data_IF_678349867003
#
_entry.id   IF_678349867003
#
_cell.length_a   1.000
_cell.length_b   1.000
_cell.length_c   1.000
_cell.angle_alpha   90.00
_cell.angle_beta   90.00
_cell.angle_gamma   90.00
#
_symmetry.space_group_name_H-M   'P 1'
#
loop_
_entity.id
_entity.type
_entity.pdbx_description
1 polymer ?
#
# COMPACT_ATOMS: atom_id res chain seq x y z
N UNK A 1 -33.41 -21.36 5.20
CA UNK A 1 -33.29 -20.32 6.49
C UNK A 1 -34.77 -20.54 7.07
N UNK A 2 -34.35 -20.85 8.36
CA UNK A 2 -35.79 -21.04 9.19
C UNK A 2 -35.94 -19.65 9.76
N UNK A 3 -37.43 -19.45 9.86
CA UNK A 3 -37.73 -18.28 10.71
C UNK A 3 -37.76 -18.77 12.16
N UNK A 4 -37.29 -18.14 12.67
CA UNK A 4 -37.48 -18.03 14.25
C UNK A 4 -39.10 -18.16 14.58
N UNK A 5 -39.28 -18.34 15.63
CA UNK A 5 -40.75 -17.97 15.92
C UNK A 5 -40.83 -16.50 16.51
N UNK A 6 -42.00 -15.67 15.81
CA UNK A 6 -42.64 -14.87 16.61
C UNK A 6 -42.99 -14.48 18.15
N UNK A 7 -42.32 -13.86 18.90
CA UNK A 7 -42.52 -13.94 20.31
C UNK A 7 -43.25 -12.75 19.99
N UNK A 8 -44.55 -13.24 20.92
CA UNK A 8 -45.28 -12.44 21.48
C UNK A 8 -45.40 -12.00 22.49
N UNK A 9 -44.93 -10.87 23.70
CA UNK A 9 -45.48 -10.68 24.36
C UNK A 9 -46.60 -10.34 25.00
N UNK A 10 -47.32 -10.88 25.75
CA UNK A 10 -48.63 -10.12 26.46
C UNK A 10 -48.10 -9.33 27.72
N UNK A 11 -48.27 -8.32 27.31
CA UNK A 11 -48.04 -7.44 28.60
C UNK A 11 -49.46 -6.45 28.67
N UNK A 12 -50.38 -6.87 29.64
CA UNK A 12 -51.52 -5.64 29.70
C UNK A 12 -51.57 -4.35 29.34
N UNK A 13 -52.63 -4.08 28.51
CA UNK A 13 -53.44 -3.05 28.61
C UNK A 13 -52.35 -1.75 28.02
N UNK A 14 -52.53 -1.73 26.74
CA UNK A 14 -52.35 -0.41 25.70
C UNK A 14 -50.74 -0.36 24.92
N UNK A 15 -51.38 -1.69 23.36
CA UNK A 15 -50.26 -0.81 22.37
C UNK A 15 -48.83 -2.56 22.93
N UNK A 16 -49.25 -3.05 21.70
CA UNK A 16 -48.57 -4.34 20.61
C UNK A 16 -47.26 -3.63 20.57
N UNK A 17 -46.01 -4.04 21.47
CA UNK A 17 -44.69 -3.50 20.76
C UNK A 17 -44.06 -5.06 20.32
N UNK A 18 -44.36 -4.63 18.51
CA UNK A 18 -43.72 -6.10 17.67
C UNK A 18 -42.32 -5.67 18.03
N UNK A 19 -42.04 -6.84 18.32
CA UNK A 19 -40.36 -7.10 18.23
C UNK A 19 -40.33 -7.14 16.86
N UNK A 20 -39.10 -6.24 16.14
CA UNK A 20 -38.93 -5.61 14.53
C UNK A 20 -37.87 -7.11 14.62
N UNK A 21 -37.53 -7.55 15.64
CA UNK A 21 -35.95 -8.85 15.40
C UNK A 21 -34.74 -7.80 15.30
N UNK A 22 -33.61 -8.57 15.65
CA UNK A 22 -32.02 -8.02 15.83
C UNK A 22 -31.62 -7.16 14.96
N UNK A 23 -31.67 -8.62 13.56
CA UNK A 23 -31.17 -7.30 12.71
C UNK A 23 -32.30 -6.12 11.97
N UNK A 24 -33.16 -6.50 11.74
CA UNK A 24 -33.91 -4.78 11.57
C UNK A 24 -33.68 -3.73 12.68
N UNK A 25 -33.58 -4.08 14.21
CA UNK A 25 -33.42 -2.94 15.13
C UNK A 25 -31.75 -2.39 14.56
N UNK A 26 -30.95 -3.59 14.79
CA UNK A 26 -29.92 -2.79 14.22
C UNK A 26 -29.55 -1.88 13.05
N UNK A 27 -30.13 -2.23 11.31
CA UNK A 27 -30.43 -1.74 10.61
C UNK A 27 -31.11 -0.65 10.72
N UNK A 28 -32.39 -0.55 11.50
CA UNK A 28 -32.91 1.19 12.07
C UNK A 28 -32.22 2.23 12.41
N UNK A 29 -31.78 1.41 13.48
CA UNK A 29 -30.81 2.65 14.90
C UNK A 29 -29.28 2.63 13.96
N UNK A 30 -28.41 2.01 13.21
CA UNK A 30 -27.79 2.59 12.59
C UNK A 30 -27.87 3.66 11.47
N UNK A 31 -28.75 3.67 10.98
CA UNK A 31 -29.60 4.46 10.09
C UNK A 31 -30.05 5.87 10.53
N UNK A 32 -30.75 5.54 11.66
CA UNK A 32 -31.71 7.25 12.42
C UNK A 32 -30.81 7.44 13.43
N UNK A 33 -29.04 7.02 13.65
CA UNK A 33 -28.59 7.43 15.00
C UNK A 33 -27.79 8.44 14.18
N UNK A 34 -28.26 10.11 15.23
CA UNK A 34 -27.00 10.92 14.93
C UNK A 34 -25.79 10.84 15.50
N UNK A 35 -25.60 9.58 16.31
CA UNK A 35 -24.29 10.19 17.47
C UNK A 35 -23.38 8.57 16.68
N UNK A 36 -22.10 9.03 16.20
CA UNK A 36 -20.93 8.96 15.69
C UNK A 36 -20.83 7.85 16.61
N UNK A 37 -20.42 7.52 17.67
CA UNK A 37 -20.26 6.55 18.38
C UNK A 37 -20.93 5.26 18.60
N UNK A 38 -22.01 5.74 18.13
CA UNK A 38 -23.57 4.43 18.51
C UNK A 38 -23.63 3.56 17.22
N UNK A 39 -23.31 4.47 16.12
CA UNK A 39 -23.15 4.02 14.33
C UNK A 39 -21.76 3.13 14.62
N UNK A 40 -20.27 3.81 14.97
CA UNK A 40 -19.55 2.97 14.69
C UNK A 40 -19.55 1.47 15.73
N UNK A 41 -19.80 1.78 16.79
CA UNK A 41 -20.07 0.43 17.82
C UNK A 41 -21.00 -0.65 16.59
N UNK A 42 -22.17 -0.31 16.13
CA UNK A 42 -22.93 -0.84 15.25
C UNK A 42 -22.27 -1.48 14.01
N UNK A 43 -21.58 -0.27 13.28
CA UNK A 43 -20.98 -0.91 12.11
C UNK A 43 -19.67 -1.94 12.53
N UNK A 44 -19.36 -2.49 13.51
CA UNK A 44 -18.57 -3.48 14.07
C UNK A 44 -19.48 -4.84 13.71
N UNK A 45 -20.58 -4.89 13.21
CA UNK A 45 -21.67 -5.45 13.25
C UNK A 45 -21.94 -5.75 11.79
N UNK A 46 -21.51 -5.39 11.02
CA UNK A 46 -21.96 -4.97 9.52
C UNK A 46 -20.46 -5.65 9.21
N UNK A 47 -20.75 -6.66 7.94
CA UNK A 47 -19.96 -6.95 7.14
C UNK A 47 -20.14 -6.62 5.31
N UNK A 48 -18.91 -6.57 4.47
CA UNK A 48 -19.24 -6.45 3.29
C UNK A 48 -19.15 -7.44 2.38
N UNK A 49 -20.34 -7.46 1.65
CA UNK A 49 -20.64 -8.64 0.57
C UNK A 49 -20.36 -7.83 -0.47
N UNK A 50 -20.15 -8.35 -1.81
CA UNK A 50 -20.68 -8.01 -3.02
C UNK A 50 -21.74 -7.76 -3.47
N UNK A 51 -22.10 -6.60 -4.07
CA UNK A 51 -23.65 -6.50 -4.18
C UNK A 51 -23.76 -7.95 -5.44
N UNK A 52 -25.39 -7.96 -5.18
CA UNK A 52 -25.57 -9.40 -5.57
C UNK A 52 -25.96 -9.36 -7.41
N UNK A 53 -25.90 -8.07 -7.99
CA UNK A 53 -26.28 -7.50 -8.80
C UNK A 53 -25.40 -6.77 -9.56
N UNK A 54 -24.17 -6.93 -9.61
CA UNK A 54 -22.98 -6.45 -10.40
C UNK A 54 -21.57 -7.02 -9.89
N UNK A 55 -21.85 -8.08 -9.04
CA UNK A 55 -21.06 -8.59 -8.16
C UNK A 55 -19.44 -8.23 -8.33
N UNK A 56 -19.51 -6.67 -7.48
CA UNK A 56 -18.48 -6.45 -7.31
C UNK A 56 -17.93 -5.00 -8.07
N UNK A 57 -18.60 -5.59 -9.82
CA UNK A 57 -17.83 -4.70 -10.53
C UNK A 57 -18.40 -3.62 -10.81
N UNK A 58 -19.37 -3.15 -10.07
CA UNK A 58 -19.67 -1.21 -9.91
C UNK A 58 -20.22 -0.68 -10.84
N UNK A 59 -20.85 -1.43 -11.82
CA UNK A 59 -20.95 -0.98 -13.22
C UNK A 59 -22.43 -0.83 -13.40
N UNK A 60 -22.83 -0.78 -14.31
CA UNK A 60 -24.42 -1.08 -14.89
C UNK A 60 -24.29 -2.31 -15.62
N UNK A 61 -25.31 -3.08 -15.91
CA UNK A 61 -25.35 -4.87 -16.60
C UNK A 61 -24.84 -4.09 -18.31
N UNK A 62 -25.33 -3.74 -18.77
CA UNK A 62 -24.61 -3.28 -19.79
C UNK A 62 -22.93 -2.33 -20.01
N UNK A 63 -22.41 -1.92 -19.34
CA UNK A 63 -21.47 -1.70 -19.21
C UNK A 63 -20.24 -2.98 -18.55
N UNK A 64 -20.69 -3.55 -18.01
CA UNK A 64 -19.94 -4.99 -18.06
C UNK A 64 -19.92 -5.64 -19.47
N UNK A 65 -20.60 -5.24 -20.65
CA UNK A 65 -20.54 -6.44 -21.47
C UNK A 65 -19.25 -5.61 -22.29
N UNK A 66 -18.78 -4.36 -22.57
CA UNK A 66 -18.00 -3.35 -22.98
C UNK A 66 -16.26 -4.01 -22.53
N UNK A 67 -15.68 -4.44 -23.67
CA UNK A 67 -14.60 -5.13 -23.74
C UNK A 67 -13.75 -3.86 -25.00
N UNK A 68 -12.15 -3.99 -24.04
CA UNK A 68 -11.31 -3.67 -24.82
C UNK A 68 -10.20 -4.59 -24.96
N UNK A 69 -9.60 -5.17 -26.38
CA UNK A 69 -8.73 -6.02 -27.09
C UNK A 69 -9.03 -6.89 -27.93
N UNK A 70 -8.08 -7.41 -28.45
CA UNK A 70 -8.74 -8.56 -29.46
C UNK A 70 -9.34 -9.74 -28.95
N UNK A 71 -10.32 -10.24 -29.67
CA UNK A 71 -10.58 -11.66 -29.05
C UNK A 71 -10.72 -12.16 -27.78
N UNK A 72 -10.05 -13.19 -27.15
CA UNK A 72 -10.33 -13.57 -26.31
C UNK A 72 -9.37 -13.13 -25.33
N UNK A 73 -9.20 -12.25 -25.60
CA UNK A 73 -7.58 -10.74 -24.92
C UNK A 73 -8.39 -10.02 -24.44
N UNK A 74 -10.06 -9.94 -25.06
CA UNK A 74 -10.58 -8.45 -24.44
C UNK A 74 -10.57 -8.71 -23.22
N UNK A 75 -10.63 -7.37 -22.19
CA UNK A 75 -11.14 -7.66 -21.17
C UNK A 75 -12.28 -6.28 -20.93
N UNK A 76 -12.81 -6.42 -19.82
CA UNK A 76 -13.94 -5.17 -19.38
C UNK A 76 -13.12 -4.38 -18.11
N UNK A 77 -13.43 -3.16 -18.10
CA UNK A 77 -12.76 -2.40 -17.26
C UNK A 77 -12.20 -2.99 -15.66
N UNK A 78 -13.36 -3.53 -15.02
CA UNK A 78 -13.62 -4.16 -13.65
C UNK A 78 -12.44 -5.48 -13.92
N UNK A 79 -12.50 -6.13 -14.71
CA UNK A 79 -11.49 -7.40 -15.03
C UNK A 79 -9.99 -6.66 -15.01
N UNK A 80 -9.97 -5.66 -15.59
CA UNK A 80 -8.45 -4.89 -15.57
C UNK A 80 -7.91 -4.57 -14.22
N UNK A 81 -9.23 -3.34 -13.64
CA UNK A 81 -8.93 -3.43 -12.13
C UNK A 81 -8.70 -4.02 -11.14
N UNK A 82 -8.92 -5.89 -11.44
CA UNK A 82 -8.72 -6.50 -10.53
C UNK A 82 -7.48 -6.85 -10.43
N UNK A 83 -6.86 -7.25 -11.44
CA UNK A 83 -5.79 -7.17 -11.84
C UNK A 83 -4.39 -7.03 -10.86
N UNK A 84 -3.47 -7.81 -10.66
CA UNK A 84 -2.27 -7.01 -9.82
C UNK A 84 -1.57 -5.87 -11.03
N UNK A 85 -1.03 -5.08 -10.79
CA UNK A 85 -0.49 -3.81 -11.23
C UNK A 85 0.45 -4.30 -12.26
N UNK A 86 1.34 -5.40 -12.29
CA UNK A 86 2.21 -5.98 -13.12
C UNK A 86 1.49 -6.56 -14.14
N UNK A 87 -0.06 -7.10 -13.85
CA UNK A 87 -0.10 -7.92 -14.89
C UNK A 87 -1.13 -6.80 -15.49
N UNK A 88 -1.71 -5.45 -14.81
CA UNK A 88 -2.42 -4.52 -15.55
C UNK A 88 -1.30 -4.23 -16.41
N UNK A 89 -0.18 -3.58 -16.26
CA UNK A 89 1.05 -3.08 -17.44
C UNK A 89 0.68 -4.09 -18.74
N UNK A 90 1.47 -5.24 -18.27
CA UNK A 90 1.39 -6.28 -19.50
C UNK A 90 0.32 -6.56 -19.98
N UNK A 91 -1.16 -6.48 -19.58
CA UNK A 91 -2.35 -5.80 -20.45
C UNK A 91 -2.08 -4.99 -21.52
N UNK A 92 -1.98 -3.65 -21.09
CA UNK A 92 -1.84 -2.32 -21.77
C UNK A 92 -0.25 -2.34 -22.94
N UNK A 93 0.34 -3.17 -22.30
CA UNK A 93 1.66 -3.50 -22.95
C UNK A 93 1.29 -4.03 -24.11
N UNK A 94 0.58 -5.20 -24.33
CA UNK A 94 0.42 -6.23 -25.52
C UNK A 94 -0.87 -5.76 -26.18
N UNK A 95 -1.56 -4.80 -25.53
CA UNK A 95 -2.87 -4.24 -25.96
C UNK A 95 -2.93 -3.42 -27.39
N UNK A 96 -3.33 -4.34 -28.93
CA UNK A 96 -3.39 -3.63 -30.02
C UNK A 96 -4.95 -3.78 -30.20
N UNK A 97 -4.97 -2.26 -30.91
CA UNK A 97 -6.27 -2.22 -31.11
C UNK A 97 -6.08 -1.70 -32.91
N UNK A 98 -6.95 -1.56 -33.31
CA UNK A 98 -6.84 -1.05 -35.11
C UNK A 98 -7.63 0.39 -35.40
N UNK A 99 -7.30 1.03 -36.49
CA UNK A 99 -7.47 1.74 -37.10
C UNK A 99 -8.13 3.43 -36.02
N UNK A 100 -9.43 3.42 -36.49
CA UNK A 100 -9.74 4.75 -35.54
C UNK A 100 -9.55 4.59 -34.05
N UNK A 101 -10.00 3.23 -32.78
CA UNK A 101 -9.70 2.94 -31.85
C UNK A 101 -8.23 3.05 -31.42
N UNK A 102 -7.44 2.78 -32.14
CA UNK A 102 -5.73 2.73 -32.23
C UNK A 102 -5.74 4.91 -31.77
N UNK A 103 -5.88 5.73 -32.61
CA UNK A 103 -5.53 6.86 -32.82
C UNK A 103 -6.49 7.31 -31.40
N UNK A 104 -7.50 7.12 -30.76
CA UNK A 104 -8.51 7.57 -29.64
C UNK A 104 -7.55 7.05 -28.45
N UNK A 105 -6.90 5.53 -28.32
CA UNK A 105 -6.75 5.28 -26.85
C UNK A 105 -4.90 5.86 -27.31
N UNK A 106 -4.36 5.95 -28.02
CA UNK A 106 -2.77 6.20 -28.17
C UNK A 106 -2.52 6.79 -26.39
N UNK A 107 -3.04 8.05 -26.55
CA UNK A 107 -2.36 8.63 -25.91
C UNK A 107 -3.01 8.60 -24.13
N UNK A 108 -4.25 7.96 -24.20
CA UNK A 108 -5.04 7.19 -23.12
C UNK A 108 -3.81 6.60 -21.93
N UNK A 109 -3.78 5.52 -23.20
CA UNK A 109 -3.02 4.16 -23.32
C UNK A 109 -1.44 4.11 -22.74
N UNK A 110 -0.93 5.41 -23.23
CA UNK A 110 0.40 5.93 -22.64
C UNK A 110 0.53 6.65 -21.59
N UNK A 111 -0.80 6.99 -21.25
CA UNK A 111 -0.78 7.72 -19.83
C UNK A 111 -0.64 6.57 -18.66
N UNK A 112 -1.90 5.96 -19.05
CA UNK A 112 -2.35 4.52 -17.97
C UNK A 112 -0.77 3.49 -18.01
N UNK A 113 -0.04 3.35 -18.59
CA UNK A 113 1.18 2.68 -18.97
C UNK A 113 1.98 3.48 -18.09
N UNK A 114 2.28 4.65 -18.02
CA UNK A 114 3.52 5.12 -17.57
C UNK A 114 3.10 5.59 -15.79
N UNK A 115 1.76 5.87 -15.29
CA UNK A 115 1.08 5.44 -14.19
C UNK A 115 1.03 4.27 -13.58
N UNK A 116 0.94 3.37 -14.37
CA UNK A 116 0.90 2.05 -14.02
C UNK A 116 2.47 1.81 -13.58
N UNK A 117 2.99 1.84 -14.37
CA UNK A 117 4.74 2.01 -14.54
C UNK A 117 5.46 2.78 -12.99
N UNK A 118 4.85 3.71 -12.50
CA UNK A 118 5.10 3.97 -11.55
C UNK A 118 5.21 3.53 -10.25
N UNK A 119 3.79 3.06 -10.15
CA UNK A 119 3.78 2.17 -9.46
C UNK A 119 3.69 0.92 -9.36
N UNK A 120 4.28 0.27 -10.32
CA UNK A 120 5.23 -0.82 -10.07
C UNK A 120 6.70 -0.85 -9.51
N UNK A 121 7.48 0.35 -10.20
CA UNK A 121 8.43 0.49 -9.74
C UNK A 121 8.58 1.08 -8.47
N UNK A 122 7.52 1.39 -7.40
CA UNK A 122 7.66 1.45 -6.01
C UNK A 122 7.50 0.74 -5.24
N UNK A 123 7.11 -0.40 -6.01
CA UNK A 123 7.20 -1.99 -5.22
C UNK A 123 5.99 -2.38 -5.09
N UNK A 124 4.70 -1.83 -5.67
CA UNK A 124 3.27 -1.84 -5.29
C UNK A 124 2.61 -2.73 -6.46
N UNK A 125 3.89 -3.18 -7.58
CA UNK A 125 3.08 -4.66 -8.31
C UNK A 125 2.05 -5.30 -8.05
N UNK A 126 2.08 -5.91 -6.96
CA UNK A 126 1.01 -7.06 -6.32
C UNK A 126 -0.31 -6.00 -5.85
N UNK A 127 -0.45 -5.24 -5.89
CA UNK A 127 -1.45 -4.47 -5.57
C UNK A 127 -2.60 -4.14 -6.77
N UNK A 128 -3.82 -4.04 -6.57
CA UNK A 128 -5.01 -4.37 -7.63
C UNK A 128 -5.82 -2.62 -7.15
N UNK A 129 -6.15 -2.14 -8.83
CA UNK A 129 -6.73 -0.90 -8.21
C UNK A 129 -8.21 -0.89 -7.82
N UNK A 130 -8.91 -2.20 -7.49
CA UNK A 130 -10.06 -1.91 -6.88
C UNK A 130 -10.22 -2.51 -5.39
N UNK A 131 -8.69 -2.42 -5.32
CA UNK A 131 -8.39 -2.54 -3.59
C UNK A 131 -8.66 -1.33 -2.74
N UNK A 132 -9.52 -1.59 -1.77
CA UNK A 132 -9.96 -0.17 -1.08
C UNK A 132 -9.04 0.55 -0.08
N UNK A 133 -8.69 1.80 -0.32
CA UNK A 133 -8.13 2.71 0.41
C UNK A 133 -7.68 2.16 2.08
N UNK A 134 -8.79 2.61 2.41
CA UNK A 134 -8.86 1.69 3.96
C UNK A 134 -7.90 0.28 4.20
N UNK A 135 -7.68 -0.31 3.36
CA UNK A 135 -7.01 -1.77 3.46
C UNK A 135 -5.51 -1.73 3.19
N UNK A 136 -4.95 -0.32 2.72
CA UNK A 136 -3.97 0.18 2.72
C UNK A 136 -2.71 -0.07 3.65
N UNK A 137 -2.04 -0.50 4.20
CA UNK A 137 -0.93 0.07 4.96
C UNK A 137 -0.02 1.38 5.03
N UNK A 138 0.38 1.59 5.81
CA UNK A 138 1.37 3.49 5.85
C UNK A 138 1.78 3.10 4.57
N UNK A 139 2.59 2.07 4.69
CA UNK A 139 4.12 2.33 3.89
C UNK A 139 3.77 2.42 2.01
N UNK A 140 2.55 1.04 2.10
CA UNK A 140 1.91 1.37 1.04
C UNK A 140 0.82 2.77 0.54
N UNK A 141 0.31 3.29 1.17
CA UNK A 141 -0.14 4.79 1.18
C UNK A 141 0.83 5.84 0.71
N UNK A 142 1.91 5.96 1.39
CA UNK A 142 3.04 6.47 1.03
C UNK A 142 3.69 6.32 -0.26
N UNK A 143 4.03 5.20 -0.96
CA UNK A 143 4.42 5.00 -2.00
C UNK A 143 3.45 5.30 -3.34
N UNK A 144 2.19 5.12 -2.35
CA UNK A 144 1.42 5.53 -4.05
C UNK A 144 1.26 7.11 -3.98
N UNK A 145 1.21 7.49 -2.85
CA UNK A 145 1.52 9.11 -2.90
C UNK A 145 2.67 9.52 -3.91
N UNK A 146 4.03 8.95 -3.79
CA UNK A 146 5.12 9.31 -4.58
C UNK A 146 4.98 9.01 -5.87
N UNK A 147 4.38 7.62 -5.99
CA UNK A 147 4.22 7.45 -7.40
C UNK A 147 3.42 8.74 -8.41
N UNK A 148 2.20 9.33 -7.52
CA UNK A 148 1.28 10.16 -8.48
C UNK A 148 2.39 11.31 -8.13
N UNK A 149 3.22 11.55 -7.29
CA UNK A 149 4.03 13.03 -7.66
C UNK A 149 5.12 12.62 -8.43
N UNK A 150 5.61 11.14 -8.85
CA UNK A 150 6.40 11.11 -10.07
C UNK A 150 5.84 11.65 -11.32
N UNK A 151 4.81 10.95 -11.03
CA UNK A 151 3.95 10.87 -12.33
C UNK A 151 3.14 12.36 -13.08
N UNK A 152 3.62 13.22 -11.80
CA UNK A 152 3.08 14.86 -12.20
C UNK A 152 4.21 15.83 -13.17
N UNK A 153 5.48 15.27 -13.19
CA UNK A 153 6.16 15.34 -13.99
C UNK A 153 6.47 16.72 -13.74
N UNK A 154 6.61 17.56 -11.88
CA UNK A 154 7.07 18.62 -11.70
C UNK A 154 8.41 18.43 -11.67
N UNK A 155 9.50 19.55 -12.03
CA UNK A 155 10.76 20.10 -11.76
C UNK A 155 11.05 21.32 -10.91
N UNK A 156 12.12 21.32 -9.93
CA UNK A 156 12.16 22.04 -9.17
C UNK A 156 11.37 22.29 -7.76
N UNK A 157 10.91 21.08 -7.48
CA UNK A 157 10.49 21.13 -6.22
C UNK A 157 11.22 20.08 -5.86
N UNK A 158 10.60 20.43 -3.84
CA UNK A 158 11.50 19.66 -2.76
C UNK A 158 10.81 18.71 -2.42
N UNK A 159 10.84 16.91 -2.51
CA UNK A 159 10.12 16.06 -2.08
C UNK A 159 10.89 15.64 -0.60
N UNK A 160 10.46 15.18 0.03
CA UNK A 160 10.74 14.90 1.09
C UNK A 160 10.15 13.81 1.74
N UNK A 161 11.16 12.98 2.45
CA UNK A 161 10.31 11.61 2.34
C UNK A 161 10.70 10.80 3.59
N UNK A 162 10.06 10.23 4.61
CA UNK A 162 10.50 9.66 5.74
C UNK A 162 10.01 8.13 5.27
N UNK A 163 11.28 7.28 5.79
CA UNK A 163 11.67 5.55 5.96
C UNK A 163 10.61 5.54 4.60
N UNK A 164 10.69 5.62 3.23
CA UNK A 164 9.81 5.04 1.95
C UNK A 164 10.31 3.90 1.82
N UNK A 165 11.34 2.90 2.07
CA UNK A 165 11.75 1.68 1.76
C UNK A 165 11.48 0.76 2.93
N UNK A 166 10.50 1.30 4.10
CA UNK A 166 9.77 0.57 5.11
C UNK A 166 9.24 -0.32 4.44
N UNK A 167 9.22 -1.82 5.08
CA UNK A 167 8.24 -3.09 4.20
C UNK A 167 8.54 -3.37 3.22
N UNK A 168 9.73 -2.70 1.86
CA UNK A 168 10.10 -3.46 1.03
C UNK A 168 10.83 -4.41 1.26
N UNK A 169 11.11 -5.72 -0.12
CA UNK A 169 11.58 -6.62 0.04
C UNK A 169 12.99 -5.90 -0.57
N UNK A 170 14.74 -6.52 -0.48
CA UNK A 170 15.54 -6.00 -0.98
C UNK A 170 15.56 -5.66 -2.37
N UNK A 171 14.80 -6.29 -3.34
CA UNK A 171 14.73 -6.46 -4.86
C UNK A 171 13.66 -4.72 -4.85
N UNK A 172 12.74 -4.75 -4.71
CA UNK A 172 11.92 -3.42 -4.28
C UNK A 172 12.67 -2.37 -4.14
N UNK A 173 13.70 -2.44 -3.05
CA UNK A 173 14.28 -1.48 -2.76
C UNK A 173 15.23 -0.67 -3.82
N UNK A 174 16.17 -1.31 -4.61
CA UNK A 174 16.40 -0.92 -5.57
C UNK A 174 16.13 -0.35 -6.82
N UNK A 175 15.19 -0.73 -7.04
CA UNK A 175 13.81 0.28 -7.95
C UNK A 175 13.49 1.39 -7.37
N UNK A 176 13.23 1.27 -5.73
CA UNK A 176 12.65 2.55 -5.30
C UNK A 176 14.22 3.39 -5.21
N UNK A 177 15.12 3.04 -5.10
CA UNK A 177 16.28 3.97 -4.80
C UNK A 177 16.62 4.24 -6.88
N UNK A 178 16.52 3.48 -7.59
CA UNK A 178 16.74 4.44 -9.16
C UNK A 178 15.20 5.02 -9.15
N UNK A 179 14.33 4.91 -8.64
CA UNK A 179 13.22 6.14 -8.96
C UNK A 179 13.37 7.33 -8.27
N UNK A 180 13.61 7.80 -6.76
CA UNK A 180 14.13 8.78 -6.23
C UNK A 180 15.54 9.37 -7.01
N UNK A 181 16.70 8.25 -7.36
CA UNK A 181 17.66 9.13 -8.43
C UNK A 181 16.95 9.88 -9.86
N UNK A 182 16.16 9.07 -10.17
CA UNK A 182 15.17 10.15 -11.52
C UNK A 182 14.49 11.18 -11.32
N UNK A 183 13.70 11.09 -10.01
CA UNK A 183 13.03 11.96 -9.58
C UNK A 183 14.28 13.52 -9.61
N UNK A 184 15.49 13.41 -8.59
CA UNK A 184 16.87 14.17 -8.54
C UNK A 184 17.01 14.68 -9.86
N UNK A 185 17.07 13.17 -10.83
CA UNK A 185 18.10 14.05 -12.18
C UNK A 185 17.02 14.49 -13.20
N UNK A 186 15.80 15.09 -12.78
CA UNK A 186 14.70 15.66 -13.31
C UNK A 186 14.49 17.11 -12.70
N UNK A 187 15.82 17.45 -12.48
CA UNK A 187 15.90 18.93 -11.68
C UNK A 187 15.73 19.45 -10.00
N UNK A 188 14.62 17.91 -9.26
CA UNK A 188 14.35 18.40 -8.21
C UNK A 188 15.48 17.76 -6.61
N UNK A 189 15.14 18.39 -5.91
CA UNK A 189 15.85 18.21 -4.48
C UNK A 189 14.53 16.97 -3.50
N UNK A 190 15.63 15.99 -3.60
CA UNK A 190 15.08 14.84 -2.73
C UNK A 190 16.00 14.46 -1.46
N UNK A 191 14.99 15.14 -0.52
CA UNK A 191 15.62 14.41 1.31
C UNK A 191 14.95 13.52 1.61
N UNK A 192 15.81 12.38 1.90
CA UNK A 192 14.84 11.29 2.62
C UNK A 192 15.57 10.99 3.60
N UNK A 193 14.51 10.24 4.77
CA UNK A 193 15.40 10.08 6.13
C UNK A 193 14.87 8.05 6.11
N UNK A 194 16.30 7.82 6.06
CA UNK A 194 16.73 6.24 5.91
C UNK A 194 17.78 5.93 7.14
N UNK A 195 17.09 4.20 6.93
CA UNK A 195 18.29 3.55 7.88
C UNK A 195 19.12 2.62 6.98
N UNK A 196 18.41 2.25 5.84
CA UNK A 196 19.12 1.22 4.87
C UNK A 196 20.72 1.25 4.54
N UNK A 197 21.36 0.70 3.98
CA UNK A 197 22.53 0.84 3.63
C UNK A 197 22.39 1.25 2.55
N UNK A 198 22.24 0.35 1.63
CA UNK A 198 22.05 0.67 0.08
C UNK A 198 21.46 2.14 -0.20
N UNK A 199 20.84 2.43 0.31
CA UNK A 199 19.80 4.20 0.02
C UNK A 199 20.77 5.35 0.76
N UNK A 200 21.42 4.42 1.71
CA UNK A 200 22.61 5.86 2.55
C UNK A 200 24.07 5.96 1.54
N UNK A 201 23.90 4.79 0.91
CA UNK A 201 25.46 4.63 -0.04
C UNK A 201 25.24 5.39 -1.33
N UNK A 202 24.26 5.46 -1.75
CA UNK A 202 23.51 6.12 -3.12
C UNK A 202 23.06 7.41 -2.65
N UNK A 203 23.38 8.12 -1.95
CA UNK A 203 23.06 9.37 -1.60
C UNK A 203 23.64 10.13 -2.21
N UNK A 204 23.72 11.36 -2.72
CA UNK A 204 24.68 12.49 -3.27
C UNK A 204 25.26 13.01 -1.62
N UNK A 205 24.63 13.05 -0.65
CA UNK A 205 24.94 13.72 0.35
C UNK A 205 24.17 13.52 1.63
N UNK A 206 24.87 13.14 2.68
CA UNK A 206 24.23 12.25 3.67
C UNK A 206 24.87 13.25 5.30
N UNK A 207 23.66 13.31 5.75
CA UNK A 207 23.75 14.10 7.13
C UNK A 207 23.59 13.16 8.15
N UNK A 208 24.27 13.21 8.88
CA UNK A 208 24.25 12.17 10.19
C UNK A 208 23.61 12.43 11.45
N UNK A 209 22.74 12.26 12.12
CA UNK A 209 22.16 13.12 13.09
C UNK A 209 22.06 11.91 14.54
N UNK A 210 22.64 12.66 15.80
CA UNK A 210 22.68 11.85 16.60
C UNK A 210 23.08 12.83 17.93
N UNK A 211 24.08 11.85 19.24
CA UNK A 211 24.47 10.86 19.27
C UNK A 211 23.54 9.61 19.81
N UNK A 212 22.51 10.47 20.21
CA UNK A 212 20.72 9.66 20.91
C UNK A 212 19.79 10.00 20.03
N UNK A 213 18.44 9.51 20.68
CA UNK A 213 17.24 9.97 19.91
C UNK A 213 16.56 10.65 20.98
N UNK A 214 15.86 11.47 20.80
CA UNK A 214 14.58 12.61 21.82
C UNK A 214 15.41 13.58 22.09
N UNK A 215 15.13 13.60 23.24
CA UNK A 215 16.05 14.98 24.06
C UNK A 215 17.81 15.09 23.87
N UNK A 216 18.31 14.08 23.70
CA UNK A 216 19.48 13.81 23.85
C UNK A 216 20.15 13.46 22.16
N UNK A 217 18.97 14.16 21.26
CA UNK A 217 19.93 13.85 19.77
C UNK A 217 19.79 14.88 19.04
N UNK A 218 19.35 14.51 17.61
CA UNK A 218 19.11 16.27 16.68
C UNK A 218 20.33 16.88 16.86
N UNK A 219 21.78 16.49 16.84
CA UNK A 219 23.25 17.04 16.64
C UNK A 219 23.69 16.46 14.99
N UNK A 220 24.24 17.11 14.65
CA UNK A 220 24.93 16.64 13.32
C UNK A 220 26.43 16.07 14.02
N UNK A 221 26.52 14.77 13.52
CA UNK A 221 27.75 14.31 14.08
C UNK A 221 28.43 13.61 13.08
N UNK A 222 28.20 13.83 11.49
CA UNK A 222 28.65 13.57 10.20
C UNK A 222 27.95 14.24 9.28
N UNK A 223 28.53 14.81 8.43
CA UNK A 223 28.20 15.06 7.05
C UNK A 223 28.83 15.14 5.70
N UNK A 224 28.95 14.94 4.56
CA UNK A 224 29.25 14.42 3.13
C UNK A 224 28.80 13.51 2.70
N UNK A 225 29.82 13.95 1.59
CA UNK A 225 29.54 12.31 0.74
C UNK A 225 29.44 10.87 1.55
N UNK A 226 28.68 10.31 1.13
CA UNK A 226 28.90 8.83 2.02
C UNK A 226 30.29 8.09 2.60
N UNK A 227 31.14 8.21 1.40
CA UNK A 227 32.41 7.84 1.77
C UNK A 227 32.84 8.53 2.84
N UNK A 228 32.74 9.57 2.90
CA UNK A 228 33.51 10.86 4.17
C UNK A 228 33.01 10.01 5.69
N UNK A 229 30.87 10.56 5.75
CA UNK A 229 30.68 9.64 6.99
C UNK A 229 31.12 8.20 7.04
N UNK A 230 31.07 7.89 6.34
CA UNK A 230 31.85 5.67 6.15
C UNK A 230 33.53 5.84 7.15
N UNK A 231 34.33 7.08 7.20
CA UNK A 231 35.54 7.14 7.97
C UNK A 231 34.77 8.12 8.61
N UNK A 232 34.07 9.43 9.50
CA UNK A 232 34.01 9.23 10.48
C UNK A 232 34.16 8.11 12.10
N UNK A 233 35.13 8.36 13.04
CA UNK A 233 35.05 8.07 13.94
C UNK A 233 34.24 8.09 15.15
N UNK A 234 33.46 9.29 14.91
CA UNK A 234 32.68 10.17 15.57
C UNK A 234 30.54 9.56 15.50
N UNK A 235 30.70 9.28 14.34
CA UNK A 235 29.37 8.70 13.74
C UNK A 235 29.06 7.17 13.80
N UNK A 236 28.46 6.78 14.66
CA UNK A 236 27.93 5.61 14.90
C UNK A 236 27.55 4.42 13.80
N UNK A 237 26.89 5.93 12.57
CA UNK A 237 26.16 5.19 11.33
C UNK A 237 27.58 4.66 10.94
N UNK A 238 28.81 5.90 10.72
CA UNK A 238 29.89 5.63 9.69
C UNK A 238 30.37 4.16 10.40
N UNK A 239 30.54 3.94 11.61
CA UNK A 239 30.91 2.51 12.43
C UNK A 239 30.69 1.73 11.73
N UNK A 240 28.87 1.27 11.61
CA UNK A 240 28.54 0.23 11.27
C UNK A 240 28.86 0.13 9.48
N UNK A 241 28.69 1.23 8.84
CA UNK A 241 28.89 1.29 7.27
C UNK A 241 30.26 0.76 6.85
N UNK A 242 31.32 0.91 7.86
CA UNK A 242 33.02 0.62 7.67
C UNK A 242 33.13 -0.39 8.07
N UNK A 243 32.38 -1.58 8.58
CA UNK A 243 32.64 -2.70 9.29
C UNK A 243 33.17 -2.51 10.25
N UNK A 244 33.41 -1.30 11.09
CA UNK A 244 34.42 -1.28 12.45
C UNK A 244 33.27 -1.72 13.43
N UNK A 245 32.02 -1.61 13.26
CA UNK A 245 31.35 -2.15 14.43
C UNK A 245 30.24 -2.89 13.88
N UNK A 246 29.94 -4.30 14.37
CA UNK A 246 28.94 -5.24 13.65
C UNK A 246 28.47 -5.77 15.08
N UNK A 247 26.88 -5.95 14.55
CA UNK A 247 26.20 -7.15 15.54
C UNK A 247 26.49 -8.51 15.45
N UNK A 248 27.51 -9.04 16.28
CA UNK A 248 28.55 -10.10 15.89
C UNK A 248 26.95 -11.61 16.35
N UNK A 249 27.20 -12.39 15.10
CA UNK A 249 26.11 -13.38 15.73
C UNK A 249 27.05 -14.31 17.25
N UNK A 250 26.09 -14.60 18.14
CA UNK A 250 26.63 -15.39 19.35
C UNK A 250 27.10 -16.71 18.99
N UNK A 251 28.54 -16.95 19.40
CA UNK A 251 28.68 -18.27 18.86
C UNK A 251 28.24 -19.61 19.28
N UNK A 252 27.30 -19.54 20.45
CA UNK A 252 26.42 -20.80 21.39
C UNK A 252 25.18 -19.85 20.82
N UNK A 253 24.07 -21.09 20.23
CA UNK A 253 22.84 -20.30 20.44
C UNK A 253 22.04 -20.85 20.98
N UNK A 254 21.26 -20.65 21.61
CA UNK A 254 20.29 -21.13 21.81
C UNK A 254 19.72 -22.44 21.20
N UNK A 255 19.74 -23.82 22.07
CA UNK A 255 18.97 -24.90 21.65
C UNK A 255 18.08 -24.92 21.73
N UNK A 256 16.66 -25.55 20.65
CA UNK A 256 15.17 -25.45 20.74
C UNK A 256 14.79 -26.61 21.51
N UNK A 257 14.24 -25.85 22.93
CA UNK A 257 13.85 -27.09 23.53
C UNK A 257 12.62 -27.67 23.10
N UNK A 258 11.62 -28.49 24.15
CA UNK A 258 10.28 -29.39 23.33
C UNK A 258 9.15 -28.29 22.62
N UNK A 259 9.27 -27.33 23.85
CA UNK A 259 8.24 -26.36 24.32
C UNK A 259 8.35 -25.13 23.13
N UNK A 260 9.37 -25.17 21.97
CA UNK A 260 9.49 -24.16 21.17
C UNK A 260 8.79 -24.67 19.36
N UNK A 261 7.90 -23.92 18.90
CA UNK A 261 7.44 -24.31 17.55
C UNK A 261 8.03 -24.18 16.74
N UNK A 262 8.31 -24.73 16.40
CA UNK A 262 9.65 -25.14 14.97
C UNK A 262 8.80 -24.07 13.94
N UNK A 263 9.57 -23.18 13.25
CA UNK A 263 9.52 -22.12 12.11
C UNK A 263 8.64 -22.99 10.94
N UNK A 264 9.78 -24.47 11.09
CA UNK A 264 8.58 -25.05 9.12
C UNK A 264 7.30 -25.97 9.84
N UNK A 265 6.89 -26.17 11.11
CA UNK A 265 5.47 -26.94 11.35
C UNK A 265 4.33 -26.00 11.20
N UNK A 266 4.60 -24.62 10.99
CA UNK A 266 3.60 -23.40 10.83
C UNK A 266 3.18 -23.21 9.58
N UNK A 267 3.73 -24.11 8.73
CA UNK A 267 2.96 -24.12 7.25
C UNK A 267 1.74 -24.51 7.61
N UNK A 268 0.86 -24.33 7.78
CA UNK A 268 -0.88 -24.60 6.91
C UNK A 268 -0.54 -25.03 5.51
N UNK A 269 -0.99 -26.16 5.68
CA UNK A 269 -1.68 -27.00 4.17
C UNK A 269 -2.71 -26.28 3.58
#
# INVERSE_FOLDING_TARGET
>A
MRRLPRFRPTIGGRGFIIFEGVLPNFRRRYRETESGAVREELAKYMSRRDCPDCHGARLRREARFVKVGPGKQSRAIYEVSRLPLHETANFFDSLQLDGSKRQIAERIVWEIRNRVGFLNNVGLDYLSLDRSAETLSGGEAQRIRLASQIGSGLTGVMYVLDEPSIGLHQRDNDRLLETLKHLRDLGNSVIVVEHDEDAIMSADYVVDLGPAAGVHGGEVVAHGKPTDVKKSKTSLTGLYLSGAKEISIPPKRLQPDSKRIDRKSTRLN
#
